data_IF_390239405574
#
_entry.id   IF_390239405574
#
_cell.length_a   1.000
_cell.length_b   1.000
_cell.length_c   1.000
_cell.angle_alpha   90.00
_cell.angle_beta   90.00
_cell.angle_gamma   90.00
#
_symmetry.space_group_name_H-M   'P 1'
#
loop_
_entity.id
_entity.type
_entity.pdbx_description
1 polymer ?
#
# COMPACT_ATOMS: atom_id res chain seq x y z
N UNK A 1 5.34 20.36 -2.57
CA UNK A 1 5.77 19.09 -2.57
C UNK A 1 4.61 18.18 -2.91
N UNK A 2 3.58 18.13 -2.55
CA UNK A 2 2.19 17.35 -2.81
C UNK A 2 2.27 16.18 -4.10
N UNK A 3 2.52 17.07 -5.16
CA UNK A 3 2.21 16.15 -6.25
C UNK A 3 3.33 15.12 -6.43
N UNK A 4 3.94 14.84 -5.79
CA UNK A 4 5.17 13.52 -5.68
C UNK A 4 3.93 12.27 -5.66
N UNK A 5 3.06 12.20 -4.42
CA UNK A 5 3.00 10.88 -3.43
C UNK A 5 1.20 10.70 -4.34
N UNK A 6 1.44 12.09 -4.98
CA UNK A 6 -0.50 11.94 -5.63
C UNK A 6 -0.18 11.26 -6.89
N UNK A 7 0.96 11.27 -7.38
CA UNK A 7 1.21 10.79 -8.68
C UNK A 7 1.95 9.18 -8.18
N UNK A 8 2.43 8.67 -7.50
CA UNK A 8 2.56 7.60 -7.04
C UNK A 8 1.72 6.88 -6.59
N UNK A 9 0.47 7.71 -5.83
CA UNK A 9 -0.79 6.64 -5.38
C UNK A 9 -2.14 6.71 -6.77
N UNK A 10 -1.66 6.87 -8.13
CA UNK A 10 -2.30 6.86 -9.10
C UNK A 10 -1.83 5.62 -10.26
N UNK A 11 -0.45 5.77 -9.66
CA UNK A 11 0.49 4.63 -10.41
C UNK A 11 0.53 3.52 -9.25
N UNK A 12 0.27 3.65 -7.92
CA UNK A 12 -0.20 2.40 -7.49
C UNK A 12 -1.74 1.38 -8.17
N UNK A 13 -2.36 2.48 -8.02
CA UNK A 13 -4.16 2.09 -8.49
C UNK A 13 -4.89 1.76 -7.88
N UNK A 14 -5.90 1.54 -8.25
CA UNK A 14 -6.97 1.35 -7.20
C UNK A 14 -7.64 -0.29 -7.20
N UNK A 15 -8.42 -0.56 -6.35
CA UNK A 15 -8.76 -1.64 -5.98
C UNK A 15 -10.25 -1.79 -5.63
N UNK A 16 -11.47 -2.72 -5.82
CA UNK A 16 -13.08 -1.69 -5.68
C UNK A 16 -13.10 -3.18 -3.91
N UNK A 17 -13.73 -2.53 -3.17
CA UNK A 17 -14.25 -3.26 -2.36
C UNK A 17 -16.05 -2.95 -2.42
N UNK A 18 -16.25 -4.48 -2.10
CA UNK A 18 -17.89 -4.63 -1.77
C UNK A 18 -18.35 -4.33 -0.46
N UNK A 19 -19.01 -3.25 0.01
CA UNK A 19 -19.18 -2.85 1.16
C UNK A 19 -20.48 -3.57 1.37
N UNK A 20 -21.15 -3.83 2.38
CA UNK A 20 -22.03 -4.67 2.65
C UNK A 20 -22.82 -3.43 3.72
N UNK A 21 -24.07 -3.05 3.76
CA UNK A 21 -24.40 -2.48 4.84
C UNK A 21 -26.21 -2.83 5.03
N UNK A 22 -25.95 -3.74 6.74
CA UNK A 22 -27.29 -4.21 7.08
C UNK A 22 -28.15 -3.00 7.62
N UNK A 23 -29.27 -2.61 7.32
CA UNK A 23 -30.06 -1.87 7.88
C UNK A 23 -31.29 -2.42 8.82
N UNK A 24 -31.42 -2.60 10.10
CA UNK A 24 -32.71 -3.41 10.67
C UNK A 24 -33.31 -2.38 11.11
N UNK A 25 -34.53 -2.47 10.83
CA UNK A 25 -35.66 -1.08 11.19
C UNK A 25 -36.36 -2.19 11.68
N UNK A 26 -36.90 -1.77 13.33
CA UNK A 26 -38.07 -2.90 13.98
C UNK A 26 -39.50 -2.12 13.61
N UNK A 27 -40.19 -2.86 12.85
CA UNK A 27 -41.78 -2.02 12.22
C UNK A 27 -42.38 -1.99 14.09
N UNK A 28 -43.26 -1.24 13.92
CA UNK A 28 -44.74 -0.87 14.37
C UNK A 28 -45.43 -1.88 14.83
N UNK A 29 -45.35 -3.12 14.42
CA UNK A 29 -46.04 -4.64 14.36
C UNK A 29 -44.76 -5.89 15.10
N UNK A 30 -44.17 -5.08 15.54
CA UNK A 30 -43.27 -6.39 15.96
C UNK A 30 -42.30 -6.81 14.95
N UNK A 31 -42.50 -6.97 13.68
CA UNK A 31 -41.36 -7.65 12.83
C UNK A 31 -40.22 -6.96 12.66
N UNK A 32 -39.02 -7.67 12.39
CA UNK A 32 -37.83 -6.76 12.24
C UNK A 32 -37.91 -7.02 10.07
N UNK A 33 -37.50 -6.13 9.61
CA UNK A 33 -37.21 -5.38 8.75
C UNK A 33 -35.83 -5.57 8.06
N UNK A 34 -34.75 -6.50 8.10
CA UNK A 34 -33.72 -6.46 7.66
C UNK A 34 -33.18 -5.71 5.73
N UNK A 35 -32.90 -4.80 5.70
CA UNK A 35 -32.24 -4.47 4.73
C UNK A 35 -31.00 -4.33 4.62
N UNK A 36 -30.76 -5.36 3.57
CA UNK A 36 -29.26 -5.54 2.70
C UNK A 36 -29.11 -4.71 1.77
N UNK A 37 -28.39 -3.55 1.80
CA UNK A 37 -27.45 -2.87 0.74
C UNK A 37 -25.83 -3.45 0.36
N UNK A 38 -25.56 -3.77 -0.87
CA UNK A 38 -24.52 -3.86 -0.80
C UNK A 38 -23.83 -2.61 -1.96
N UNK A 39 -23.02 -1.96 -1.81
CA UNK A 39 -22.23 -1.18 -2.78
C UNK A 39 -21.14 -1.17 -3.16
N UNK A 40 -20.58 -0.77 -4.15
CA UNK A 40 -18.97 -1.36 -4.94
C UNK A 40 -18.29 0.21 -4.76
N UNK A 41 -17.38 0.01 -3.58
CA UNK A 41 -16.76 0.98 -3.81
C UNK A 41 -14.83 1.15 -4.49
N UNK A 42 -14.62 2.07 -5.20
CA UNK A 42 -13.53 2.44 -5.54
C UNK A 42 -12.27 2.89 -4.91
N UNK A 43 -11.70 2.01 -4.02
CA UNK A 43 -10.40 3.05 -3.31
C UNK A 43 -9.01 2.55 -3.95
N UNK A 44 -8.05 3.37 -3.28
CA UNK A 44 -6.82 3.66 -3.77
C UNK A 44 -6.28 2.33 -2.87
N UNK A 45 -5.50 1.62 -3.85
CA UNK A 45 -4.60 0.81 -2.81
C UNK A 45 -3.27 1.60 -2.26
N UNK A 46 -3.11 2.42 -2.24
CA UNK A 46 -1.99 3.20 -1.15
C UNK A 46 -2.41 4.71 -1.31
N UNK A 47 -3.20 5.43 -0.36
CA UNK A 47 -3.17 6.53 -0.33
C UNK A 47 -1.67 7.65 -0.28
N UNK A 48 -2.41 8.98 -0.68
CA UNK A 48 -1.15 9.65 -0.64
C UNK A 48 -0.87 10.12 0.76
N UNK A 49 -1.51 9.95 1.50
CA UNK A 49 -1.07 10.05 3.02
C UNK A 49 -0.26 8.74 3.90
N UNK A 50 -0.88 7.57 3.23
CA UNK A 50 0.17 6.27 3.64
C UNK A 50 1.17 6.30 3.00
N UNK A 51 1.52 7.15 1.50
CA UNK A 51 2.99 7.37 0.89
C UNK A 51 3.78 8.32 1.27
N UNK A 52 3.36 9.23 2.30
CA UNK A 52 3.56 10.03 2.93
C UNK A 52 4.20 9.35 3.88
N UNK A 53 4.05 8.46 4.83
CA UNK A 53 4.33 8.07 6.06
C UNK A 53 5.20 6.64 6.26
N UNK A 54 5.50 6.27 4.56
CA UNK A 54 6.26 5.40 4.71
C UNK A 54 7.38 5.58 5.14
N UNK A 55 7.91 4.46 6.25
CA UNK A 55 9.13 4.52 6.88
C UNK A 55 10.54 4.27 5.86
N UNK A 56 11.78 5.58 6.55
CA UNK A 56 12.55 5.39 5.81
C UNK A 56 13.21 4.00 5.48
N UNK A 57 13.26 3.18 6.43
CA UNK A 57 13.43 1.54 6.46
C UNK A 57 12.73 0.68 5.25
N UNK A 58 11.82 1.22 4.53
CA UNK A 58 10.95 0.11 3.74
C UNK A 58 10.78 1.13 2.41
N UNK A 59 10.41 0.33 1.29
CA UNK A 59 10.51 1.22 -0.61
C UNK A 59 9.33 0.51 -1.16
N UNK A 60 8.97 0.69 -1.73
CA UNK A 60 7.62 0.77 -2.64
C UNK A 60 7.98 0.33 -4.01
N UNK A 61 8.00 -0.96 -4.38
CA UNK A 61 8.15 -1.56 -5.97
C UNK A 61 7.21 -1.62 -6.80
N UNK A 62 7.20 -0.37 -7.46
CA UNK A 62 5.80 -0.56 -8.54
C UNK A 62 6.52 -0.90 -10.13
N UNK A 63 5.61 -2.26 -10.16
CA UNK A 63 6.30 -3.06 -11.75
C UNK A 63 5.11 -3.27 -12.85
N UNK A 64 5.44 -2.98 -13.95
CA UNK A 64 4.06 -2.81 -14.59
C UNK A 64 3.73 -4.51 -14.81
N UNK A 65 2.28 -4.32 -14.59
CA UNK A 65 1.06 -5.43 -14.64
C UNK A 65 1.81 -6.71 -13.58
N UNK A 66 2.04 -5.67 -12.39
CA UNK A 66 2.06 -6.89 -10.98
C UNK A 66 1.58 -5.57 -10.42
N UNK A 67 1.34 -6.61 -8.93
CA UNK A 67 0.91 -5.78 -8.04
C UNK A 67 2.47 -5.26 -7.20
N UNK A 68 1.24 -4.23 -6.38
CA UNK A 68 2.32 -3.67 -5.45
C UNK A 68 3.65 -4.16 -4.61
N UNK A 69 4.77 -4.56 -4.35
CA UNK A 69 5.46 -5.25 -3.30
C UNK A 69 5.91 -4.00 -2.15
N UNK A 70 5.52 -4.06 -0.85
CA UNK A 70 6.46 -3.65 0.07
C UNK A 70 7.64 -4.44 0.16
N UNK A 71 8.75 -3.63 0.30
CA UNK A 71 10.02 -4.25 0.63
C UNK A 71 10.91 -3.95 1.76
N UNK A 72 12.12 -4.24 2.79
CA UNK A 72 13.02 -3.48 3.28
C UNK A 72 14.11 -2.85 2.68
N UNK A 73 13.78 -1.70 2.64
CA UNK A 73 15.52 -1.42 1.65
C UNK A 73 16.28 -1.51 1.87
N UNK A 74 17.30 -1.96 1.08
CA UNK A 74 18.83 -2.90 0.65
C UNK A 74 19.58 -2.07 1.25
N UNK A 75 20.00 -1.43 2.15
CA UNK A 75 21.64 -0.30 1.92
C UNK A 75 22.65 -0.99 2.08
N UNK A 76 23.29 -1.11 0.63
CA UNK A 76 24.57 -1.38 0.52
C UNK A 76 25.59 -1.57 1.45
N UNK A 77 25.67 -0.24 1.95
CA UNK A 77 26.39 -0.22 3.14
C UNK A 77 26.51 -1.00 4.43
N UNK A 78 25.24 -1.46 4.97
CA UNK A 78 24.93 -2.73 5.63
C UNK A 78 25.10 -3.70 6.16
N UNK A 79 25.13 -4.00 4.35
CA UNK A 79 25.49 -5.86 4.15
C UNK A 79 26.75 -5.85 4.09
N UNK A 80 27.16 -7.11 4.92
CA UNK A 80 28.42 -7.54 5.11
C UNK A 80 28.99 -8.31 3.61
N UNK A 81 28.05 -8.97 2.66
CA UNK A 81 28.40 -9.26 1.51
C UNK A 81 29.02 -7.89 0.33
N UNK A 82 28.72 -6.75 0.69
CA UNK A 82 29.09 -5.28 -0.12
C UNK A 82 30.15 -5.46 0.50
N UNK A 83 30.33 -5.02 2.10
CA UNK A 83 31.34 -4.68 2.57
C UNK A 83 32.97 -5.32 2.59
N UNK A 84 32.29 -6.62 2.22
CA UNK A 84 33.65 -7.47 1.64
C UNK A 84 34.23 -7.67 0.23
N UNK A 85 33.74 -6.68 -0.74
CA UNK A 85 34.06 -6.35 -1.93
C UNK A 85 34.62 -5.61 -1.78
N UNK A 86 34.09 -4.35 -0.94
CA UNK A 86 34.75 -3.16 -0.61
C UNK A 86 36.05 -2.81 -0.45
N UNK A 87 36.18 -3.73 0.97
CA UNK A 87 37.46 -4.08 1.34
C UNK A 87 38.51 -4.83 0.16
N UNK A 88 37.93 -5.59 -0.91
CA UNK A 88 39.10 -6.64 -1.31
C UNK A 88 39.60 -5.87 -2.21
N UNK A 89 38.64 -4.89 -3.18
CA UNK A 89 39.15 -4.08 -3.90
C UNK A 89 40.10 -2.93 -3.48
N UNK A 90 39.99 -2.36 -2.04
CA UNK A 90 40.88 -1.35 -2.00
C UNK A 90 41.98 -1.56 -1.50
N UNK A 91 42.80 -3.31 -1.09
CA UNK A 91 43.67 -3.85 -0.58
C UNK A 91 44.82 -4.03 -2.05
N UNK A 92 44.04 -3.77 -3.64
CA UNK A 92 44.85 -4.58 -4.29
C UNK A 92 45.45 -2.93 -5.74
N UNK A 93 45.55 -2.01 -4.77
CA UNK A 93 45.56 -0.48 -5.39
C UNK A 93 46.79 -0.10 -4.49
#
# INVERSE_FOLDING_TARGET
TGASADYVSQLAGYTTIQTESITSQKGVDGKKNDSKSVSDQRRELLTPDEIRRLPDNEVLIIAHNKNIVKGKKNSYYEQKKYISILKASSNNN
#
